data_IF_845905231348
#
_entry.id   IF_845905231348
#
_cell.length_a   1.000
_cell.length_b   1.000
_cell.length_c   1.000
_cell.angle_alpha   90.00
_cell.angle_beta   90.00
_cell.angle_gamma   90.00
#
_symmetry.space_group_name_H-M   'P 1'
#
loop_
_entity.id
_entity.type
_entity.pdbx_description
1 polymer ?
2 non-polymer ?
3 non-polymer ?
4 non-polymer ?
5 water ?
#
# COMPACT_ATOMS: atom_id res chain seq x y z
N UNK A 1 -4.53 14.47 -15.68
CA UNK A 1 -3.18 14.93 -15.99
C UNK A 1 -2.40 15.27 -14.72
N UNK A 2 -3.09 15.33 -13.59
CA UNK A 2 -2.44 15.47 -12.29
C UNK A 2 -3.02 14.46 -11.31
N UNK A 3 -2.15 13.60 -10.78
CA UNK A 3 -2.61 12.48 -9.98
C UNK A 3 -1.70 12.25 -8.79
N UNK A 4 -2.28 12.21 -7.60
CA UNK A 4 -1.51 11.91 -6.39
C UNK A 4 -2.40 11.46 -5.26
N UNK A 5 -2.11 10.28 -4.72
CA UNK A 5 -2.86 9.79 -3.58
C UNK A 5 -1.92 9.44 -2.44
N UNK A 6 -2.46 9.47 -1.24
CA UNK A 6 -1.72 9.09 -0.05
C UNK A 6 -2.77 8.53 0.89
N UNK A 7 -2.60 7.27 1.28
CA UNK A 7 -3.59 6.57 2.09
C UNK A 7 -2.96 6.00 3.35
N UNK A 8 -3.77 5.83 4.40
CA UNK A 8 -3.28 5.25 5.65
C UNK A 8 -4.27 4.29 6.25
N UNK A 9 -3.73 3.34 7.01
CA UNK A 9 -4.54 2.44 7.82
C UNK A 9 -4.60 3.00 9.23
N UNK A 10 -5.81 3.20 9.76
CA UNK A 10 -5.94 3.70 11.13
C UNK A 10 -6.50 2.63 12.07
N UNK A 11 -6.71 1.43 11.54
CA UNK A 11 -7.04 0.26 12.36
C UNK A 11 -6.25 -0.97 11.91
N UNK A 12 -6.07 -1.93 12.81
CA UNK A 12 -5.29 -3.13 12.52
C UNK A 12 -5.88 -3.96 11.40
N UNK A 13 -5.00 -4.61 10.64
CA UNK A 13 -5.39 -5.55 9.60
C UNK A 13 -4.73 -6.91 9.87
N UNK A 14 -5.55 -7.88 10.23
CA UNK A 14 -5.06 -9.22 10.51
C UNK A 14 -5.98 -10.22 9.81
N UNK A 15 -5.82 -10.34 8.49
CA UNK A 15 -6.65 -11.20 7.64
C UNK A 15 -6.57 -12.64 8.09
N UNK A 16 -7.63 -13.40 7.80
CA UNK A 16 -7.71 -14.78 8.21
C UNK A 16 -7.03 -15.74 7.26
N UNK A 17 -6.55 -15.23 6.13
CA UNK A 17 -5.81 -16.07 5.20
C UNK A 17 -4.66 -15.30 4.54
N UNK A 18 -3.75 -16.03 3.90
CA UNK A 18 -2.64 -15.40 3.17
C UNK A 18 -3.11 -14.63 1.96
N UNK A 19 -2.27 -13.71 1.50
CA UNK A 19 -2.48 -13.03 0.23
C UNK A 19 -3.81 -12.28 0.14
N UNK A 20 -4.01 -11.34 1.05
CA UNK A 20 -5.20 -10.51 1.05
C UNK A 20 -4.85 -9.07 0.75
N UNK A 21 -5.77 -8.33 0.13
CA UNK A 21 -5.51 -6.93 -0.20
C UNK A 21 -5.49 -6.07 1.04
N UNK A 22 -4.61 -5.08 1.04
CA UNK A 22 -4.60 -4.12 2.13
C UNK A 22 -5.54 -2.98 1.78
N UNK A 23 -6.68 -2.95 2.47
CA UNK A 23 -7.63 -1.87 2.31
C UNK A 23 -7.23 -0.74 3.25
N UNK A 24 -7.57 0.49 2.88
CA UNK A 24 -7.20 1.66 3.66
C UNK A 24 -8.44 2.38 4.11
N UNK A 25 -8.36 3.07 5.24
CA UNK A 25 -9.57 3.71 5.73
C UNK A 25 -9.52 5.22 5.67
N UNK A 26 -8.36 5.77 5.36
CA UNK A 26 -8.16 7.21 5.41
C UNK A 26 -7.29 7.71 4.26
N UNK A 27 -7.69 8.80 3.61
CA UNK A 27 -6.89 9.41 2.56
C UNK A 27 -6.32 10.76 3.00
N UNK A 28 -4.99 10.88 3.00
CA UNK A 28 -4.35 12.17 3.25
C UNK A 28 -4.40 13.02 1.99
N UNK A 29 -4.54 12.36 0.85
CA UNK A 29 -4.65 13.04 -0.43
C UNK A 29 -5.26 12.10 -1.46
N UNK A 30 -6.00 12.68 -2.40
CA UNK A 30 -6.59 11.90 -3.49
C UNK A 30 -6.80 12.80 -4.70
N UNK A 31 -5.76 13.53 -5.05
CA UNK A 31 -5.79 14.43 -6.21
C UNK A 31 -6.01 13.62 -7.48
N UNK A 32 -7.12 13.89 -8.17
CA UNK A 32 -7.43 13.13 -9.37
C UNK A 32 -8.46 12.04 -9.13
N UNK A 33 -8.79 11.80 -7.86
CA UNK A 33 -9.82 10.84 -7.49
C UNK A 33 -9.55 9.43 -8.03
N UNK A 34 -8.30 9.01 -7.98
CA UNK A 34 -7.92 7.73 -8.57
C UNK A 34 -7.88 6.57 -7.59
N UNK A 35 -7.93 6.86 -6.29
CA UNK A 35 -7.76 5.80 -5.30
C UNK A 35 -9.06 5.40 -4.63
N UNK A 36 -9.35 4.10 -4.68
CA UNK A 36 -10.54 3.51 -4.08
C UNK A 36 -10.17 2.94 -2.71
N UNK A 37 -10.51 3.66 -1.64
CA UNK A 37 -10.15 3.25 -0.28
C UNK A 37 -10.63 1.84 0.07
N UNK A 38 -11.89 1.58 -0.25
CA UNK A 38 -12.55 0.33 0.12
C UNK A 38 -11.92 -0.90 -0.52
N UNK A 39 -11.38 -0.74 -1.72
CA UNK A 39 -10.68 -1.83 -2.39
C UNK A 39 -9.17 -1.71 -2.21
N UNK A 40 -8.72 -0.53 -1.78
CA UNK A 40 -7.30 -0.27 -1.63
C UNK A 40 -6.61 -0.21 -2.98
N UNK A 41 -7.35 0.18 -4.01
CA UNK A 41 -6.82 0.14 -5.36
C UNK A 41 -6.67 1.50 -6.02
N UNK A 42 -5.52 1.69 -6.64
CA UNK A 42 -5.27 2.81 -7.51
C UNK A 42 -5.71 2.43 -8.90
N UNK A 43 -6.62 3.23 -9.47
CA UNK A 43 -7.08 3.02 -10.84
C UNK A 43 -6.37 4.01 -11.75
N UNK A 44 -5.46 3.52 -12.59
CA UNK A 44 -4.70 4.40 -13.46
C UNK A 44 -5.64 5.11 -14.44
N UNK A 45 -5.65 6.46 -14.43
CA UNK A 45 -6.57 7.20 -15.31
C UNK A 45 -5.95 7.62 -16.65
N UNK A 46 -4.62 7.64 -16.74
CA UNK A 46 -3.96 8.05 -17.98
C UNK A 46 -2.62 7.33 -18.13
N UNK A 47 -2.26 6.99 -19.37
CA UNK A 47 -0.96 6.37 -19.62
C UNK A 47 0.15 7.28 -19.12
N UNK A 48 1.11 6.73 -18.37
CA UNK A 48 2.21 7.54 -17.89
C UNK A 48 3.17 6.80 -16.98
N UNK A 49 4.18 7.53 -16.52
CA UNK A 49 5.16 7.02 -15.56
C UNK A 49 4.67 7.42 -14.18
N UNK A 50 4.55 6.45 -13.28
CA UNK A 50 4.03 6.66 -11.93
C UNK A 50 5.04 6.18 -10.90
N UNK A 51 5.02 6.84 -9.74
CA UNK A 51 5.87 6.48 -8.62
C UNK A 51 4.99 5.97 -7.49
N UNK A 52 5.41 4.88 -6.82
CA UNK A 52 4.69 4.36 -5.66
C UNK A 52 5.64 4.11 -4.51
N UNK A 53 5.12 4.26 -3.29
CA UNK A 53 5.92 4.00 -2.11
C UNK A 53 4.99 3.56 -0.99
N UNK A 54 5.47 2.68 -0.12
CA UNK A 54 4.67 2.26 1.02
C UNK A 54 5.54 2.01 2.23
N UNK A 55 4.93 2.18 3.39
CA UNK A 55 5.52 1.86 4.68
C UNK A 55 4.45 1.14 5.50
N UNK A 56 4.67 -0.13 5.80
CA UNK A 56 3.69 -0.88 6.60
C UNK A 56 4.31 -1.30 7.93
N UNK A 57 3.72 -0.83 9.03
CA UNK A 57 4.16 -1.25 10.36
C UNK A 57 3.45 -2.53 10.74
N UNK A 58 4.21 -3.55 11.13
CA UNK A 58 3.60 -4.83 11.48
C UNK A 58 3.11 -4.81 12.93
N UNK A 59 2.15 -5.68 13.24
CA UNK A 59 1.70 -5.84 14.61
C UNK A 59 2.83 -6.38 15.47
N UNK A 60 2.78 -6.05 16.76
CA UNK A 60 3.83 -6.41 17.71
C UNK A 60 3.70 -7.85 18.20
N UNK A 61 3.73 -8.78 17.25
CA UNK A 61 3.66 -10.21 17.53
C UNK A 61 4.82 -10.88 16.80
N UNK A 62 5.32 -11.98 17.34
CA UNK A 62 6.45 -12.68 16.74
C UNK A 62 6.06 -13.48 15.49
N UNK A 63 5.66 -12.77 14.45
CA UNK A 63 5.25 -13.36 13.18
C UNK A 63 5.70 -12.38 12.10
N UNK A 64 6.43 -12.85 11.07
CA UNK A 64 6.96 -11.87 10.11
C UNK A 64 5.88 -11.24 9.26
N UNK A 65 6.23 -10.12 8.62
CA UNK A 65 5.35 -9.45 7.69
C UNK A 65 5.97 -9.44 6.30
N UNK A 66 5.21 -9.91 5.32
CA UNK A 66 5.56 -9.85 3.90
C UNK A 66 4.49 -9.06 3.16
N UNK A 67 4.91 -8.05 2.41
CA UNK A 67 4.00 -7.20 1.66
C UNK A 67 4.45 -7.14 0.21
N UNK A 68 3.52 -7.21 -0.73
CA UNK A 68 3.85 -7.04 -2.14
C UNK A 68 3.14 -5.84 -2.71
N UNK A 69 3.86 -5.04 -3.49
CA UNK A 69 3.22 -4.06 -4.35
C UNK A 69 2.79 -4.81 -5.61
N UNK A 70 1.50 -4.70 -5.95
CA UNK A 70 0.92 -5.45 -7.06
C UNK A 70 0.51 -4.56 -8.23
N UNK A 71 0.70 -5.09 -9.43
CA UNK A 71 0.15 -4.47 -10.62
C UNK A 71 -0.80 -5.50 -11.19
N UNK A 72 -2.09 -5.22 -11.09
CA UNK A 72 -3.10 -6.18 -11.49
C UNK A 72 -2.91 -7.47 -10.68
N UNK A 73 -2.44 -8.55 -11.29
CA UNK A 73 -2.22 -9.78 -10.52
C UNK A 73 -0.74 -10.15 -10.34
N UNK A 74 0.15 -9.23 -10.70
CA UNK A 74 1.59 -9.47 -10.70
C UNK A 74 2.32 -8.82 -9.51
N UNK A 75 3.21 -9.56 -8.86
CA UNK A 75 4.10 -8.97 -7.86
C UNK A 75 5.17 -8.10 -8.54
N UNK A 76 5.18 -6.82 -8.20
CA UNK A 76 6.18 -5.88 -8.74
C UNK A 76 7.42 -5.83 -7.86
N UNK A 77 7.22 -5.43 -6.60
CA UNK A 77 8.31 -5.42 -5.62
C UNK A 77 7.75 -5.85 -4.28
N UNK A 78 8.63 -6.25 -3.36
CA UNK A 78 8.17 -6.82 -2.09
C UNK A 78 8.94 -6.22 -0.92
N UNK A 79 8.41 -6.42 0.28
CA UNK A 79 9.06 -5.96 1.49
C UNK A 79 8.85 -6.97 2.62
N UNK A 80 9.82 -7.00 3.53
CA UNK A 80 9.85 -7.90 4.66
C UNK A 80 10.06 -7.09 5.93
N UNK A 81 9.43 -7.51 7.02
CA UNK A 81 9.75 -6.94 8.32
C UNK A 81 9.60 -8.00 9.38
N UNK A 82 10.53 -8.04 10.32
CA UNK A 82 10.44 -8.98 11.43
C UNK A 82 11.28 -8.46 12.56
N UNK A 83 10.75 -8.49 13.77
CA UNK A 83 11.51 -7.98 14.90
C UNK A 83 12.24 -9.08 15.66
N UNK A 84 11.83 -10.33 15.45
CA UNK A 84 12.42 -11.46 16.15
C UNK A 84 11.92 -11.47 17.59
N UNK A 85 10.86 -10.70 17.82
CA UNK A 85 10.27 -10.56 19.14
C UNK A 85 8.89 -9.92 18.98
N UNK A 86 8.09 -9.93 20.05
CA UNK A 86 6.79 -9.25 19.99
C UNK A 86 6.98 -7.74 19.95
N UNK A 87 7.35 -7.24 18.77
CA UNK A 87 7.65 -5.83 18.61
C UNK A 87 7.27 -5.45 17.19
N UNK A 88 7.09 -4.15 16.95
CA UNK A 88 6.82 -3.69 15.59
C UNK A 88 8.10 -3.70 14.77
N UNK A 89 7.91 -3.67 13.45
CA UNK A 89 8.98 -3.45 12.48
C UNK A 89 8.29 -2.98 11.20
N UNK A 90 9.05 -2.43 10.26
CA UNK A 90 8.43 -1.77 9.12
C UNK A 90 8.83 -2.39 7.80
N UNK A 91 7.83 -2.71 6.98
CA UNK A 91 8.03 -3.23 5.63
C UNK A 91 7.78 -2.11 4.62
N UNK A 92 8.82 -1.73 3.90
CA UNK A 92 8.72 -0.60 2.98
C UNK A 92 9.39 -0.95 1.65
N UNK A 93 8.85 -0.40 0.56
CA UNK A 93 9.55 -0.42 -0.72
C UNK A 93 8.94 0.66 -1.60
N UNK A 94 9.40 0.72 -2.84
CA UNK A 94 8.97 1.75 -3.77
C UNK A 94 9.12 1.19 -5.17
N UNK A 95 8.53 1.85 -6.15
CA UNK A 95 8.74 1.47 -7.54
C UNK A 95 8.40 2.62 -8.47
N UNK A 96 9.04 2.68 -9.63
CA UNK A 96 8.66 3.65 -10.66
C UNK A 96 8.39 2.83 -11.91
N UNK A 97 7.25 3.06 -12.54
CA UNK A 97 6.93 2.26 -13.72
C UNK A 97 5.96 2.93 -14.68
N UNK A 98 5.97 2.42 -15.91
CA UNK A 98 5.02 2.85 -16.92
C UNK A 98 3.74 2.07 -16.74
N UNK A 99 2.62 2.78 -16.68
CA UNK A 99 1.31 2.16 -16.57
C UNK A 99 0.42 2.62 -17.73
N UNK A 100 -0.57 1.79 -18.04
CA UNK A 100 -1.61 2.18 -18.99
C UNK A 100 -2.90 2.45 -18.25
N UNK A 101 -3.75 3.29 -18.85
CA UNK A 101 -5.08 3.56 -18.31
C UNK A 101 -5.73 2.22 -18.02
N UNK A 102 -6.29 2.08 -16.84
CA UNK A 102 -6.99 0.86 -16.49
C UNK A 102 -6.17 -0.09 -15.64
N UNK A 103 -4.85 0.07 -15.65
CA UNK A 103 -4.03 -0.69 -14.71
C UNK A 103 -4.41 -0.40 -13.28
N UNK A 104 -4.35 -1.44 -12.45
CA UNK A 104 -4.66 -1.31 -11.04
C UNK A 104 -3.41 -1.61 -10.21
N UNK A 105 -3.09 -0.70 -9.29
CA UNK A 105 -1.96 -0.91 -8.39
C UNK A 105 -2.50 -0.98 -6.98
N UNK A 106 -2.03 -1.96 -6.21
CA UNK A 106 -2.53 -2.19 -4.86
C UNK A 106 -1.47 -2.89 -4.03
N UNK A 107 -1.71 -2.98 -2.73
CA UNK A 107 -0.78 -3.60 -1.82
C UNK A 107 -1.38 -4.88 -1.31
N UNK A 108 -0.58 -5.94 -1.34
CA UNK A 108 -1.00 -7.25 -0.87
C UNK A 108 -0.30 -7.61 0.42
N UNK A 109 -1.09 -7.98 1.42
CA UNK A 109 -0.56 -8.55 2.64
C UNK A 109 -0.37 -10.04 2.39
N UNK A 110 0.86 -10.44 2.08
CA UNK A 110 1.10 -11.84 1.76
C UNK A 110 0.96 -12.68 3.01
N UNK A 111 1.62 -12.25 4.07
CA UNK A 111 1.65 -12.96 5.34
C UNK A 111 1.93 -11.97 6.46
N UNK A 112 1.28 -12.17 7.61
CA UNK A 112 1.49 -11.30 8.75
C UNK A 112 0.30 -10.41 9.04
N UNK A 113 0.54 -9.32 9.76
CA UNK A 113 -0.53 -8.44 10.17
C UNK A 113 0.00 -7.02 10.30
N UNK A 114 -0.88 -6.06 10.04
CA UNK A 114 -0.51 -4.65 9.95
C UNK A 114 -1.14 -3.80 11.04
N UNK A 115 -0.33 -2.92 11.61
CA UNK A 115 -0.78 -2.04 12.69
C UNK A 115 -1.40 -0.76 12.14
N UNK A 116 -2.59 -0.42 12.63
CA UNK A 116 -3.23 0.82 12.24
C UNK A 116 -3.63 1.63 13.46
N UNK A 117 -3.35 2.92 13.42
CA UNK A 117 -3.84 3.84 14.45
C UNK A 117 -3.93 5.25 13.88
N UNK A 118 -4.46 6.18 14.66
CA UNK A 118 -4.58 7.56 14.22
C UNK A 118 -3.23 8.24 14.01
N UNK A 119 -2.15 7.61 14.46
CA UNK A 119 -0.83 8.20 14.22
C UNK A 119 -0.26 7.83 12.85
N UNK A 120 -0.96 6.96 12.13
CA UNK A 120 -0.71 6.71 10.71
C UNK A 120 0.71 6.27 10.42
N UNK A 121 1.08 5.13 11.00
CA UNK A 121 2.36 4.51 10.73
C UNK A 121 2.38 3.83 9.37
N UNK A 122 1.22 3.35 8.95
CA UNK A 122 1.12 2.45 7.81
C UNK A 122 0.46 3.19 6.66
N UNK A 123 1.26 3.46 5.63
CA UNK A 123 0.93 4.39 4.56
C UNK A 123 1.26 3.84 3.18
N UNK A 124 0.57 4.37 2.17
CA UNK A 124 0.73 3.94 0.79
C UNK A 124 0.39 5.12 -0.10
N UNK A 125 1.34 5.53 -0.94
CA UNK A 125 1.13 6.69 -1.79
C UNK A 125 1.60 6.45 -3.21
N UNK A 126 1.08 7.25 -4.13
CA UNK A 126 1.55 7.15 -5.49
C UNK A 126 1.22 8.42 -6.23
N UNK A 127 1.92 8.67 -7.33
CA UNK A 127 1.64 9.85 -8.12
C UNK A 127 2.10 9.74 -9.57
N UNK A 128 1.51 10.58 -10.42
CA UNK A 128 1.88 10.66 -11.82
C UNK A 128 3.09 11.55 -11.98
N UNK A 129 4.19 10.97 -12.45
CA UNK A 129 5.42 11.72 -12.67
C UNK A 129 5.44 12.34 -14.06
N UNK A 130 5.26 11.51 -15.09
CA UNK A 130 5.20 11.99 -16.48
C UNK A 130 3.99 11.40 -17.19
N UNK A 131 3.13 12.26 -17.74
CA UNK A 131 2.01 11.78 -18.54
C UNK A 131 2.52 11.34 -19.91
N UNK A 132 2.07 10.14 -20.33
CA UNK A 132 2.41 9.44 -21.59
C UNK A 132 2.84 7.98 -21.38
X LIG B 1 -0.55 10.26 21.26
X LIG B 1 -0.58 8.99 20.59
X LIG B 1 -1.85 8.91 19.77
X LIG B 1 -2.02 7.57 19.33
X LIG B 1 -3.11 6.96 20.01
X LIG B 1 -2.51 6.03 21.06
X LIG B 1 -3.28 6.05 22.26
X LIG B 1 -2.47 5.73 23.40
X LIG B 1 -1.26 4.90 22.97
X LIG B 1 -1.48 3.50 23.14
X LIG B 1 -0.37 2.76 22.62
X LIG B 1 -0.22 1.47 23.41
X LIG B 1 -0.17 1.81 24.81
X LIG C 1 5.07 6.50 23.16
X LIG C 1 4.45 6.75 21.82
X LIG C 1 3.12 6.04 21.63
X LIG C 1 2.17 6.49 22.72
X LIG C 1 2.61 6.43 20.25
X LIG C 1 1.32 5.75 19.85
X LIG C 1 5.04 5.35 23.65
X LIG C 1 5.64 7.46 23.72
X LIG C 1 1.68 5.62 23.47
X LIG C 1 1.91 7.70 22.82
X LIG C 1 0.37 5.74 20.66
X LIG C 1 1.24 5.21 18.72
X LIG C 1 3.36 4.64 21.69
X LIG D 1 3.93 1.58 24.43
X LIG D 1 3.70 2.60 25.53
X LIG D 1 2.59 3.56 25.15
X LIG D 1 3.35 1.94 26.74
X LIG E 1 2.06 -1.61 23.72
X LIG E 1 1.93 -0.69 24.92
X LIG E 1 0.59 -0.88 25.62
X LIG E 1 3.00 -0.94 25.84
X LIG F 1 2.70 -0.85 -19.61
X LIG F 1 2.40 -1.73 -18.41
X LIG F 1 0.90 -1.99 -18.32
X LIG F 1 3.10 -2.96 -18.55
#
# INVERSE_FOLDING_TARGET
>A
MRVAFSAARTSNLAPGTLDQPIVFDLLLNNLGETFDLQLGRFNCPVNGTYVFIFHMLKLAVNVPLYVNLMKNEEVLVSAYANAGAPDHATASNHAILQLFQGDQIWLRLHRGAIYGSSWKYSTFSGYLLYQDLEHHHHHH
>B hetero
1 PG4 O1 C1 C2 O2 C3 C4 O3 C5 C6 O4 C7 C8 O5
>C hetero
1 FLC CAC CA CB CBC CG CGC OA1 OA2 OB1 OB2 OG1 OG2 OHB
>D hetero
1 IPA C1 C2 C3 O2
>E hetero
1 IPA C1 C2 C3 O2
>F hetero
1 IPA C1 C2 C3 O2
#
